data_IF_104242848435
#
_entry.id   IF_104242848435
#
_cell.length_a   1.000
_cell.length_b   1.000
_cell.length_c   1.000
_cell.angle_alpha   90.00
_cell.angle_beta   90.00
_cell.angle_gamma   90.00
#
_symmetry.space_group_name_H-M   'P 1'
#
loop_
_entity.id
_entity.type
_entity.pdbx_description
1 polymer ?
#
# COMPACT_ATOMS: atom_id res chain seq x y z
N UNK A 1 -4.49 -21.10 12.91
CA UNK A 1 -5.48 -20.66 11.71
C UNK A 1 -5.00 -18.91 11.53
N UNK A 2 -4.54 -18.97 13.02
CA UNK A 2 -4.09 -17.23 13.18
C UNK A 2 -3.02 -16.80 11.45
N UNK A 3 -2.27 -17.26 11.35
CA UNK A 3 -1.40 -17.14 9.97
C UNK A 3 -2.34 -17.68 8.78
N UNK A 4 -2.97 -17.62 8.26
CA UNK A 4 -3.98 -17.63 7.58
C UNK A 4 -4.76 -16.05 7.45
N UNK A 5 -5.21 -15.91 8.66
CA UNK A 5 -5.94 -14.74 8.43
C UNK A 5 -4.97 -13.33 8.29
N UNK A 6 -3.89 -13.30 8.62
CA UNK A 6 -3.08 -12.67 8.28
C UNK A 6 -2.59 -12.43 7.20
N UNK A 7 -2.54 -13.46 6.24
CA UNK A 7 -2.01 -13.66 5.03
C UNK A 7 -2.92 -13.08 4.21
N UNK A 8 -4.55 -13.16 4.38
CA UNK A 8 -5.92 -12.62 3.24
C UNK A 8 -5.58 -11.09 3.92
N UNK A 9 -5.18 -10.55 5.02
CA UNK A 9 -5.78 -9.30 5.70
C UNK A 9 -4.51 -8.01 4.62
N UNK A 10 -3.22 -9.17 4.22
CA UNK A 10 -2.50 -8.78 3.84
C UNK A 10 -2.45 -8.07 2.34
N UNK A 11 -3.08 -9.24 1.59
CA UNK A 11 -3.28 -9.25 0.24
C UNK A 11 -4.67 -8.13 -0.04
N UNK A 12 -5.27 -7.97 0.98
CA UNK A 12 -7.19 -7.65 0.76
C UNK A 12 -5.96 -5.39 0.91
N UNK A 13 -5.81 -5.44 1.75
CA UNK A 13 -4.80 -4.19 2.02
C UNK A 13 -3.47 -3.65 1.02
N UNK A 14 -3.19 -4.73 0.37
CA UNK A 14 -2.32 -4.75 -0.70
C UNK A 14 -2.75 -4.05 -2.19
N UNK A 15 -4.36 -4.86 -1.99
CA UNK A 15 -5.00 -4.72 -3.01
C UNK A 15 -5.62 -2.95 -3.14
N UNK A 16 -6.44 -2.87 -2.04
CA UNK A 16 -6.63 -1.91 -1.65
C UNK A 16 -5.74 -0.56 -1.55
N UNK A 17 -4.72 -0.61 -1.32
CA UNK A 17 -3.68 0.51 -2.10
C UNK A 17 -3.38 0.51 -3.36
N UNK A 18 -3.10 -0.65 -4.42
CA UNK A 18 -3.32 -0.66 -6.00
C UNK A 18 -4.05 -0.22 -6.31
N UNK A 19 -5.76 -0.66 -5.80
CA UNK A 19 -6.88 0.09 -6.73
C UNK A 19 -6.76 1.84 -6.73
N UNK A 20 -6.45 2.06 -4.83
CA UNK A 20 -6.21 3.59 -4.74
C UNK A 20 -5.34 4.38 -5.72
N UNK A 21 -4.27 4.00 -5.79
CA UNK A 21 -3.16 4.45 -6.69
C UNK A 21 -3.39 4.75 -8.14
N UNK A 22 -4.07 3.20 -8.47
CA UNK A 22 -4.38 3.05 -10.12
C UNK A 22 -5.61 4.24 -9.95
N UNK A 23 -6.56 4.80 -8.97
CA UNK A 23 -7.41 6.06 -9.39
C UNK A 23 -6.45 7.04 -8.82
N UNK A 24 -5.46 7.44 -8.13
CA UNK A 24 -4.70 9.00 -8.87
C UNK A 24 -3.87 8.88 -9.88
N UNK A 25 -3.80 7.55 -10.80
CA UNK A 25 -2.76 7.67 -12.28
C UNK A 25 -1.79 7.10 -12.08
N UNK A 26 -1.58 6.07 -10.54
CA UNK A 26 0.01 5.45 -10.50
C UNK A 26 -0.34 4.18 -10.31
N UNK A 27 1.23 3.63 -10.57
CA UNK A 27 1.06 2.66 -10.65
C UNK A 27 2.62 2.05 -10.43
N UNK A 28 2.42 1.12 -9.34
CA UNK A 28 3.89 0.76 -8.70
C UNK A 28 4.24 -0.92 -9.04
N UNK A 29 4.46 -1.33 -9.89
CA UNK A 29 4.70 -2.60 -10.32
C UNK A 29 5.50 -3.46 -9.24
N UNK A 30 6.29 -2.64 -8.54
CA UNK A 30 6.84 -3.26 -7.32
C UNK A 30 6.30 -3.67 -6.17
N UNK A 31 5.12 -2.64 -6.09
CA UNK A 31 3.97 -3.07 -5.03
C UNK A 31 3.84 -4.39 -4.55
N UNK A 32 4.58 -4.81 -3.09
CA UNK A 32 3.62 -6.43 -2.58
C UNK A 32 4.21 -6.28 -1.32
N UNK A 33 3.49 -7.37 -0.70
CA UNK A 33 3.90 -7.52 0.56
C UNK A 33 5.21 -8.06 1.02
N UNK A 34 5.63 -7.76 2.12
CA UNK A 34 7.08 -7.75 2.58
C UNK A 34 7.32 -9.15 3.12
N UNK A 35 8.19 -10.36 1.74
CA UNK A 35 7.76 -11.28 2.66
C UNK A 35 8.60 -12.28 3.82
N UNK A 36 9.50 -11.18 4.59
CA UNK A 36 10.52 -11.15 5.70
C UNK A 36 9.05 -10.86 6.79
N UNK A 37 8.63 -9.55 6.60
CA UNK A 37 7.77 -9.60 8.03
C UNK A 37 6.71 -10.52 8.18
N UNK A 38 6.24 -10.87 6.88
CA UNK A 38 4.87 -11.31 7.21
C UNK A 38 5.62 -13.14 7.62
N UNK A 39 6.46 -13.80 7.72
CA UNK A 39 7.37 -14.55 7.88
C UNK A 39 7.98 -14.46 9.43
N UNK A 40 7.83 -13.25 9.66
CA UNK A 40 8.23 -12.37 10.92
C UNK A 40 7.10 -12.83 12.26
N UNK A 41 7.11 -13.35 12.85
CA UNK A 41 6.09 -13.40 14.24
C UNK A 41 5.95 -11.93 15.31
N UNK A 42 6.99 -11.71 15.00
CA UNK A 42 7.12 -10.49 15.86
C UNK A 42 6.95 -9.28 15.63
N UNK A 43 6.94 -9.07 13.97
CA UNK A 43 7.10 -7.90 13.16
C UNK A 43 5.51 -7.95 12.10
N UNK A 44 5.17 -5.96 12.31
CA UNK A 44 4.12 -6.05 12.10
C UNK A 44 4.27 -6.09 10.29
N UNK A 45 3.54 -7.24 9.61
CA UNK A 45 3.25 -6.89 8.17
C UNK A 45 3.13 -5.92 7.24
N UNK A 46 4.42 -5.64 6.77
CA UNK A 46 4.86 -4.58 5.75
C UNK A 46 4.47 -4.34 4.32
N UNK A 47 4.51 -3.50 3.63
CA UNK A 47 4.38 -3.26 2.11
C UNK A 47 5.25 -2.47 1.43
N UNK A 48 6.08 -3.28 0.63
CA UNK A 48 6.88 -2.70 -0.20
C UNK A 48 6.54 -2.22 -1.11
N UNK A 49 6.49 -0.75 -1.12
CA UNK A 49 6.21 0.75 -2.32
C UNK A 49 7.30 0.31 -3.39
N UNK A 50 8.43 -0.26 -2.88
CA UNK A 50 9.22 0.27 -3.96
C UNK A 50 10.30 1.43 -4.86
N UNK A 51 10.43 1.59 -6.01
CA UNK A 51 10.82 2.69 -6.29
C UNK A 51 10.03 3.26 -7.51
N UNK A 52 10.04 4.51 -7.29
CA UNK A 52 9.07 5.54 -8.12
C UNK A 52 10.10 6.39 -9.16
N UNK A 53 9.32 6.65 -10.11
CA UNK A 53 10.17 7.80 -11.16
C UNK A 53 9.70 9.13 -10.70
N UNK A 54 10.49 10.28 -10.66
CA UNK A 54 10.07 11.69 -10.47
C UNK A 54 8.67 12.18 -10.61
N UNK A 55 7.77 11.41 -12.11
CA UNK A 55 6.37 11.59 -12.61
C UNK A 55 5.64 11.40 -11.61
N UNK A 56 6.01 9.74 -10.90
CA UNK A 56 4.92 9.31 -10.14
C UNK A 56 5.21 9.60 -8.78
N UNK A 57 6.22 9.73 -8.29
CA UNK A 57 6.56 10.67 -6.98
C UNK A 57 5.17 11.81 -7.24
N UNK A 58 5.44 12.95 -8.00
CA UNK A 58 4.61 13.96 -8.01
C UNK A 58 3.26 13.95 -8.03
N UNK A 59 2.42 12.98 -8.62
CA UNK A 59 1.64 12.22 -9.00
C UNK A 59 0.69 12.03 -7.64
N UNK A 60 1.95 11.48 -6.64
CA UNK A 60 1.51 10.67 -5.50
C UNK A 60 1.51 11.75 -4.65
N UNK A 61 2.51 12.96 -4.16
CA UNK A 61 2.59 13.81 -3.96
C UNK A 61 0.71 14.71 -3.87
N UNK A 62 0.38 15.20 -5.19
CA UNK A 62 -0.65 15.81 -5.63
C UNK A 62 -1.98 14.45 -5.03
N UNK A 63 -2.11 13.45 -5.27
CA UNK A 63 -3.25 12.94 -4.45
C UNK A 63 -3.69 12.64 -2.83
N UNK A 64 -2.17 13.15 -2.29
CA UNK A 64 -2.62 12.61 -0.91
C UNK A 64 -2.42 14.24 -0.35
N UNK A 65 -1.86 15.29 -1.25
CA UNK A 65 -2.55 16.36 -0.42
C UNK A 65 -4.02 17.06 -1.35
N UNK A 66 -4.71 16.71 -1.97
CA UNK A 66 -5.67 16.65 -2.09
C UNK A 66 -6.63 16.50 -0.90
N UNK A 67 -7.14 17.34 -0.32
CA UNK A 67 -8.30 17.72 1.25
C UNK A 67 -9.29 15.92 0.93
N UNK A 68 -8.68 15.33 1.81
CA UNK A 68 -9.39 14.03 2.11
C UNK A 68 -10.60 14.02 2.66
N UNK A 69 -11.59 14.20 1.83
CA UNK A 69 -13.14 14.36 2.28
C UNK A 69 -13.12 13.31 3.22
N UNK A 70 -12.75 13.35 4.35
CA UNK A 70 -12.62 12.71 5.67
C UNK A 70 -12.10 13.67 6.80
N UNK A 71 -11.96 14.38 6.53
CA UNK A 71 -11.54 15.47 8.14
C UNK A 71 -12.76 16.22 8.26
N UNK A 72 -13.72 15.57 8.92
CA UNK A 72 -14.97 16.25 9.79
C UNK A 72 -14.86 15.29 10.96
N UNK A 73 -13.58 15.46 11.73
CA UNK A 73 -13.43 14.98 13.54
C UNK A 73 -13.19 16.26 14.08
#
# INVERSE_FOLDING_TARGET
MLMQQQFKEVEDVTTELREALARAGVVLPSLRPDPVSIAHRYLPPLVELGRCSMDVARKLTAALTEPSRGDRV
#
